data_IF_941108562743
#
_entry.id   IF_941108562743
#
_cell.length_a   1.000
_cell.length_b   1.000
_cell.length_c   1.000
_cell.angle_alpha   90.00
_cell.angle_beta   90.00
_cell.angle_gamma   90.00
#
_symmetry.space_group_name_H-M   'P 1'
#
loop_
_entity.id
_entity.type
_entity.pdbx_description
1 polymer ?
#
# COMPACT_ATOMS: atom_id res chain seq x y z
N UNK A 1 11.16 5.50 6.79
CA UNK A 1 10.97 4.42 5.66
C UNK A 1 9.86 3.59 6.13
N UNK A 2 9.02 3.12 4.21
CA UNK A 2 8.05 2.73 4.56
C UNK A 2 7.90 1.43 3.39
N UNK A 3 7.66 0.73 4.39
CA UNK A 3 6.99 -0.95 3.24
C UNK A 3 5.85 -0.93 2.51
N UNK A 4 5.98 -1.03 1.76
CA UNK A 4 4.89 -0.70 0.69
C UNK A 4 4.47 -2.43 -0.21
N UNK A 5 3.32 -3.30 0.81
CA UNK A 5 3.07 -4.12 0.24
C UNK A 5 1.89 -4.37 -1.04
N UNK A 6 1.93 -4.77 -1.94
CA UNK A 6 1.34 -4.79 -3.09
C UNK A 6 1.00 -6.20 -3.82
N UNK A 7 -0.86 -6.44 -4.00
CA UNK A 7 -0.98 -7.85 -4.62
C UNK A 7 -1.52 -7.34 -5.84
N UNK A 8 -2.14 -8.45 -7.07
CA UNK A 8 -2.96 -7.86 -7.81
C UNK A 8 -4.38 -7.34 -7.79
N UNK A 9 -5.26 -6.36 -8.12
CA UNK A 9 -6.65 -6.01 -7.98
C UNK A 9 -7.30 -7.38 -7.65
N UNK A 10 -7.70 -7.21 -6.47
CA UNK A 10 -9.60 -8.03 -5.76
C UNK A 10 -8.55 -9.03 -5.12
N UNK A 11 -7.47 -9.01 -4.83
CA UNK A 11 -6.95 -9.84 -3.74
C UNK A 11 -7.69 -9.07 -2.57
N UNK A 12 -8.39 -10.03 -1.35
CA UNK A 12 -8.85 -9.46 0.20
C UNK A 12 -7.54 -9.25 0.88
N UNK A 13 -8.35 -9.09 2.25
CA UNK A 13 -7.55 -8.53 2.80
C UNK A 13 -6.14 -9.26 3.54
N UNK A 14 -4.67 -8.91 3.78
CA UNK A 14 -3.88 -9.89 3.89
C UNK A 14 -3.50 -10.36 5.66
N UNK A 15 -3.49 -11.71 5.65
CA UNK A 15 -3.12 -12.26 6.52
C UNK A 15 -1.84 -11.89 6.93
N UNK A 16 -1.51 -11.97 8.13
CA UNK A 16 0.00 -11.37 9.26
C UNK A 16 0.63 -12.55 8.27
N UNK A 17 0.52 -13.80 8.13
CA UNK A 17 1.01 -14.83 7.60
C UNK A 17 1.51 -15.00 6.03
N UNK A 18 0.57 -14.39 5.37
CA UNK A 18 0.84 -14.10 3.81
C UNK A 18 1.31 -12.55 3.74
N UNK A 19 1.34 -11.78 4.39
CA UNK A 19 2.28 -10.51 4.42
C UNK A 19 3.60 -10.96 4.72
N UNK A 20 4.59 -11.89 5.43
CA UNK A 20 5.65 -12.30 5.42
C UNK A 20 6.01 -13.14 3.74
N UNK A 21 5.05 -13.43 3.42
CA UNK A 21 5.47 -13.59 1.99
C UNK A 21 5.26 -13.15 1.06
N UNK A 22 4.64 -11.82 0.96
CA UNK A 22 4.29 -10.92 -0.08
C UNK A 22 5.62 -10.28 -0.09
N UNK A 23 6.19 -9.76 -1.80
CA UNK A 23 6.98 -8.59 -1.75
C UNK A 23 6.53 -7.42 -1.91
N UNK A 24 7.38 -6.93 -0.71
CA UNK A 24 7.05 -5.74 -0.77
C UNK A 24 8.44 -4.53 -1.21
N UNK A 25 8.00 -3.01 -1.11
CA UNK A 25 9.10 -2.02 -1.61
C UNK A 25 9.12 -1.37 -0.98
N UNK A 26 10.49 -1.11 -0.52
CA UNK A 26 10.66 0.00 0.38
C UNK A 26 11.01 1.69 0.04
N UNK A 27 10.60 2.58 0.76
CA UNK A 27 10.08 3.71 -0.27
C UNK A 27 10.96 5.10 1.61
N UNK A 28 11.03 5.94 1.05
CA UNK A 28 11.38 7.12 1.74
C UNK A 28 10.64 7.71 2.35
N UNK A 29 9.26 8.13 2.09
CA UNK A 29 8.41 8.91 3.19
C UNK A 29 7.23 8.59 2.05
N UNK A 30 6.18 8.81 3.20
CA UNK A 30 4.59 8.64 3.09
C UNK A 30 3.77 9.01 1.53
N UNK A 31 4.80 10.15 0.77
CA UNK A 31 3.90 10.77 -0.15
C UNK A 31 4.32 10.12 -1.14
N UNK A 32 5.82 8.96 -1.49
CA UNK A 32 6.34 8.35 -2.19
C UNK A 32 5.48 7.27 -1.77
N UNK A 33 5.42 6.55 -0.57
CA UNK A 33 4.14 5.18 -0.49
C UNK A 33 2.93 5.36 -0.84
N UNK A 34 2.30 6.55 -0.65
CA UNK A 34 0.95 6.95 -1.66
C UNK A 34 1.16 6.92 -3.18
N UNK A 35 2.17 7.72 -3.78
CA UNK A 35 2.38 8.11 -5.41
C UNK A 35 2.38 6.47 -5.63
N UNK A 36 3.20 5.56 -4.95
CA UNK A 36 3.35 4.17 -5.96
C UNK A 36 1.88 2.94 -5.92
N UNK A 37 0.83 3.80 -4.15
CA UNK A 37 -0.20 3.04 -4.66
C UNK A 37 -1.06 3.95 -5.54
N UNK A 38 -0.98 4.76 -5.97
CA UNK A 38 -1.59 5.45 -6.69
C UNK A 38 -1.14 5.17 -8.35
N UNK A 39 0.59 4.46 -8.58
CA UNK A 39 0.73 4.28 -10.26
C UNK A 39 0.46 2.69 -9.93
N UNK A 40 0.26 1.72 -8.72
CA UNK A 40 -0.35 0.64 -9.12
C UNK A 40 -1.56 0.07 -9.27
N UNK A 41 -2.26 1.24 -9.05
CA UNK A 41 -3.50 1.77 -9.10
C UNK A 41 -4.41 1.01 -10.63
N UNK A 42 -3.22 2.19 -11.09
CA UNK A 42 -3.54 2.32 -12.67
C UNK A 42 -2.61 1.23 -13.46
N UNK A 43 -2.21 0.20 -13.00
CA UNK A 43 -1.63 -1.01 -13.36
C UNK A 43 -2.33 -2.56 -13.66
N UNK A 44 -3.78 -2.19 -12.68
CA UNK A 44 -4.30 -3.16 -12.17
C UNK A 44 -3.81 -3.95 -10.93
N UNK A 45 -3.39 -3.11 -9.94
CA UNK A 45 -2.54 -3.55 -9.17
C UNK A 45 -2.96 -2.86 -7.91
N UNK A 46 -3.14 -3.83 -6.46
CA UNK A 46 -3.63 -2.80 -5.18
C UNK A 46 -2.46 -2.75 -4.15
N UNK A 47 -2.21 -2.03 -3.62
CA UNK A 47 -1.35 -1.67 -2.19
C UNK A 47 -2.80 -1.81 -1.41
N UNK A 48 -2.17 -2.98 -0.51
CA UNK A 48 -2.59 -3.75 0.94
C UNK A 48 -2.28 -3.39 1.80
N UNK A 49 -1.20 -2.78 1.72
CA UNK A 49 -0.65 -2.39 3.53
C UNK A 49 0.38 -1.39 3.00
N UNK A 50 0.76 -0.26 4.17
CA UNK A 50 1.65 0.15 4.34
C UNK A 50 2.27 0.25 5.50
N UNK A 51 3.43 0.05 5.79
CA UNK A 51 4.26 -0.04 7.50
C UNK A 51 5.21 1.03 7.17
N UNK A 52 5.02 2.10 7.97
CA UNK A 52 6.62 2.99 8.38
C UNK A 52 7.57 2.49 9.47
N UNK A 53 8.70 2.48 9.48
CA UNK A 53 9.58 2.12 10.77
C UNK A 53 8.78 3.26 11.53
N UNK A 54 8.66 4.06 11.85
CA UNK A 54 7.74 4.96 12.94
C UNK A 54 6.32 4.58 13.91
N UNK A 55 5.96 3.10 13.41
CA UNK A 55 4.61 2.56 13.98
C UNK A 55 3.93 2.94 12.81
N UNK A 56 3.40 3.49 11.84
CA UNK A 56 2.65 4.09 11.25
C UNK A 56 2.05 2.99 10.28
N UNK A 57 0.52 2.80 10.20
CA UNK A 57 0.03 1.35 9.26
C UNK A 57 -1.19 2.07 8.96
N UNK A 58 -1.02 1.38 7.33
CA UNK A 58 -2.34 2.31 6.62
C UNK A 58 -2.50 0.81 6.07
N UNK A 59 -4.45 0.90 6.44
CA UNK A 59 -4.77 -0.56 5.50
C UNK A 59 -5.13 -0.29 3.70
N UNK A 60 -5.81 -1.35 3.10
CA UNK A 60 -6.12 -0.99 1.96
C UNK A 60 -6.94 0.15 1.94
N UNK A 61 -8.13 -0.31 2.99
CA UNK A 61 -9.43 1.10 3.11
C UNK A 61 -8.65 2.72 2.66
N UNK A 62 -8.08 2.44 4.50
CA UNK A 62 -7.76 3.89 4.53
C UNK A 62 -6.19 4.45 2.80
N UNK A 63 -5.62 3.46 2.54
CA UNK A 63 -5.04 4.06 0.99
C UNK A 63 -6.02 4.61 0.13
N UNK A 64 -7.12 3.56 0.07
CA UNK A 64 -7.74 3.86 -0.98
C UNK A 64 -8.48 5.29 -0.51
N UNK A 65 -9.10 5.46 0.71
CA UNK A 65 -9.01 6.95 0.73
C UNK A 65 -8.25 8.12 0.68
N UNK A 66 -7.46 7.79 0.54
CA UNK A 66 -6.49 8.60 0.74
C UNK A 66 -6.28 8.90 -1.22
N UNK A 67 -6.17 7.76 -1.65
CA UNK A 67 -5.92 7.99 -3.44
C UNK A 67 -7.37 8.67 -3.70
N UNK A 68 -8.12 8.83 -3.30
CA UNK A 68 -9.82 9.03 -3.89
C UNK A 68 -9.14 10.49 -3.37
N UNK A 69 -9.32 11.13 -2.10
CA UNK A 69 -8.68 12.94 -2.18
C UNK A 69 -7.64 13.06 -2.65
N UNK A 70 -6.73 12.69 -2.97
CA UNK A 70 -5.28 12.75 -4.38
C UNK A 70 -6.32 13.05 -6.11
N UNK A 71 -6.96 12.55 -6.40
CA UNK A 71 -7.68 12.99 -7.48
C UNK A 71 -9.10 13.61 -7.51
N UNK A 72 -9.61 14.25 -6.59
CA UNK A 72 -10.15 15.35 -6.24
C UNK A 72 -9.89 16.51 -6.55
#
# INVERSE_FOLDING_TARGET
MYRVYSAPAGADDISPLERDRLLHRDVHDMDEAIGWAAHMSRTGHAVLLIEGDDGTTLGAGEIASALRQRMS
#
